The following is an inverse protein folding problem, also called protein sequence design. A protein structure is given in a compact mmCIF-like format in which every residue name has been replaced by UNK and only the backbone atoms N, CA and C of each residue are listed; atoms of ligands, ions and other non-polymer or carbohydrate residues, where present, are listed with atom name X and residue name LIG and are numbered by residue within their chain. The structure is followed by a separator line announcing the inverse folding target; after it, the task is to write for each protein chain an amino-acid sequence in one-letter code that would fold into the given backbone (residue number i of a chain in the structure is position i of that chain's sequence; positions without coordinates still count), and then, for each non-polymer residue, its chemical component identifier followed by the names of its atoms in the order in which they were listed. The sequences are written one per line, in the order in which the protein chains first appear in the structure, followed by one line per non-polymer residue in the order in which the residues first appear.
data_IF_258684719043
#
_entry.id   IF_258684719043
#
_cell.length_a   1.000
_cell.length_b   1.000
_cell.length_c   1.000
_cell.angle_alpha   90.00
_cell.angle_beta   90.00
_cell.angle_gamma   90.00
#
_symmetry.space_group_name_H-M   'P 1'
#
loop_
_entity.id
_entity.type
_entity.pdbx_description
1 polymer ?
#
# COMPACT_ATOMS: atom_id res chain seq x y z
N UNK A 1 -16.37 -15.98 -22.75
CA UNK A 1 -15.97 -16.08 -21.08
C UNK A 1 -16.07 -16.92 -20.57
N UNK A 2 -14.92 -16.74 -19.36
CA UNK A 2 -15.24 -17.57 -18.38
C UNK A 2 -16.88 -17.55 -17.48
N UNK A 3 -17.42 -17.95 -16.97
CA UNK A 3 -18.52 -18.24 -16.20
C UNK A 3 -18.41 -17.45 -14.96
N UNK A 4 -19.23 -15.97 -14.55
CA UNK A 4 -18.85 -15.73 -13.43
C UNK A 4 -19.08 -16.93 -11.90
N UNK A 5 -18.20 -16.42 -10.83
CA UNK A 5 -18.50 -17.47 -9.86
C UNK A 5 -19.78 -17.63 -9.31
N UNK A 6 -19.94 -18.81 -8.83
CA UNK A 6 -21.23 -19.05 -8.60
C UNK A 6 -21.68 -19.67 -7.57
N UNK A 7 -20.09 -19.63 -6.54
CA UNK A 7 -20.44 -20.01 -5.03
C UNK A 7 -18.65 -19.12 -4.73
N UNK A 8 -18.65 -19.66 -3.50
CA UNK A 8 -17.18 -18.97 -2.42
C UNK A 8 -15.76 -20.04 -3.25
N UNK A 9 -16.06 -20.80 -3.66
CA UNK A 9 -14.95 -21.72 -3.83
C UNK A 9 -14.38 -21.59 -5.33
N UNK A 10 -15.28 -21.40 -6.38
CA UNK A 10 -15.10 -20.83 -7.23
C UNK A 10 -14.33 -19.29 -7.43
N UNK A 11 -15.14 -19.08 -6.45
CA UNK A 11 -14.58 -17.13 -6.62
C UNK A 11 -12.93 -17.09 -6.35
N UNK A 12 -12.36 -18.23 -5.09
CA UNK A 12 -11.34 -18.23 -4.81
C UNK A 12 -10.32 -18.43 -5.88
N UNK A 13 -10.92 -19.72 -6.56
CA UNK A 13 -10.26 -20.21 -7.47
C UNK A 13 -9.59 -19.55 -8.50
N UNK A 14 -10.77 -18.59 -8.88
CA UNK A 14 -10.32 -17.72 -9.60
C UNK A 14 -10.03 -16.47 -9.33
N UNK A 15 -9.83 -15.79 -8.16
CA UNK A 15 -8.73 -15.15 -7.94
C UNK A 15 -7.26 -15.74 -7.73
N UNK A 16 -7.30 -16.44 -7.34
CA UNK A 16 -6.09 -17.46 -7.71
C UNK A 16 -5.33 -17.34 -8.39
N UNK A 17 -6.20 -17.55 -9.95
CA UNK A 17 -6.26 -17.97 -11.13
C UNK A 17 -5.58 -16.30 -11.57
N UNK A 18 -6.04 -15.28 -11.01
CA UNK A 18 -5.82 -13.88 -11.52
C UNK A 18 -4.58 -13.63 -10.76
N UNK A 19 -4.35 -13.99 -9.96
CA UNK A 19 -2.95 -13.83 -9.19
C UNK A 19 -2.03 -13.78 -10.21
N UNK A 20 -1.80 -15.00 -10.58
CA UNK A 20 -0.63 -15.64 -12.00
C UNK A 20 -0.81 -15.03 -12.74
N UNK A 21 -1.46 -14.23 -13.28
CA UNK A 21 -1.66 -12.97 -13.59
C UNK A 21 -0.24 -11.97 -14.27
N UNK A 22 0.11 -11.70 -15.14
CA UNK A 22 0.77 -10.58 -15.02
C UNK A 22 0.24 -9.69 -14.82
N UNK A 23 0.32 -8.39 -14.31
CA UNK A 23 0.04 -7.11 -14.31
C UNK A 23 -0.70 -6.89 -15.10
N UNK A 24 -1.42 -5.92 -15.60
CA UNK A 24 -2.05 -5.39 -17.17
C UNK A 24 -3.72 -5.39 -17.16
N UNK A 25 -4.48 -5.09 -18.30
CA UNK A 25 -5.81 -5.29 -18.45
C UNK A 25 -6.31 -5.75 -17.71
N UNK A 26 -5.87 -6.97 -18.75
CA UNK A 26 -6.94 -8.35 -18.08
C UNK A 26 -7.10 -9.01 -16.40
N UNK A 27 -6.14 -8.54 -15.56
CA UNK A 27 -5.99 -8.76 -14.76
C UNK A 27 -7.05 -8.18 -14.33
N UNK A 28 -6.57 -6.64 -14.29
CA UNK A 28 -7.71 -5.48 -13.75
C UNK A 28 -8.63 -5.98 -13.97
N UNK A 29 -9.32 -6.53 -15.48
CA UNK A 29 -10.91 -6.36 -15.08
C UNK A 29 -11.31 -7.53 -14.74
N UNK A 30 -10.58 -9.09 -15.26
CA UNK A 30 -11.25 -9.53 -14.24
C UNK A 30 -10.67 -10.00 -12.95
N UNK A 31 -10.31 -9.23 -12.13
CA UNK A 31 -10.09 -8.51 -10.70
C UNK A 31 -11.44 -7.40 -10.06
N UNK A 32 -12.22 -6.61 -11.91
CA UNK A 32 -13.12 -5.80 -11.37
C UNK A 32 -14.85 -6.89 -11.41
N UNK A 33 -14.77 -7.90 -12.32
CA UNK A 33 -15.43 -8.81 -12.45
C UNK A 33 -15.49 -9.96 -11.27
N UNK A 34 -14.53 -10.22 -10.29
CA UNK A 34 -14.32 -10.47 -9.37
C UNK A 34 -15.04 -10.34 -8.24
N UNK A 35 -14.94 -8.81 -8.29
CA UNK A 35 -15.62 -7.95 -7.07
C UNK A 35 -16.75 -7.56 -6.82
N UNK A 36 -17.80 -7.89 -8.38
CA UNK A 36 -18.97 -7.76 -8.83
C UNK A 36 -19.69 -8.91 -8.30
N UNK A 37 -18.94 -10.25 -8.84
CA UNK A 37 -19.74 -11.84 -7.94
C UNK A 37 -19.25 -11.61 -6.77
N UNK A 38 -18.06 -11.22 -6.12
CA UNK A 38 -18.72 -11.58 -4.57
C UNK A 38 -19.17 -10.55 -3.83
N UNK A 39 -19.52 -9.82 -4.43
CA UNK A 39 -20.84 -8.27 -4.10
C UNK A 39 -22.03 -9.43 -3.98
N UNK A 40 -22.41 -10.28 -4.43
CA UNK A 40 -23.49 -10.90 -4.54
C UNK A 40 -23.78 -12.07 -3.73
N UNK A 41 -22.58 -12.75 -2.83
CA UNK A 41 -22.69 -13.38 -1.78
C UNK A 41 -23.12 -13.08 -0.41
N UNK A 42 -23.48 -13.39 0.34
CA UNK A 42 -24.01 -13.06 1.64
C UNK A 42 -22.67 -12.98 2.72
N UNK A 43 -21.69 -13.29 2.27
CA UNK A 43 -20.28 -14.06 3.22
C UNK A 43 -19.70 -12.30 3.07
N UNK A 44 -19.14 -11.32 4.13
CA UNK A 44 -18.53 -10.59 4.14
C UNK A 44 -16.82 -11.08 3.33
N UNK A 45 -16.23 -12.11 3.88
CA UNK A 45 -14.98 -12.13 3.53
C UNK A 45 -14.39 -12.55 2.67
N UNK A 46 -15.22 -13.62 1.07
CA UNK A 46 -15.06 -13.47 -0.20
C UNK A 46 -14.63 -12.07 -0.85
N UNK A 47 -15.59 -10.98 -0.49
CA UNK A 47 -15.68 -9.47 -0.90
C UNK A 47 -14.68 -8.70 -0.41
N UNK A 48 -13.79 -9.10 0.71
CA UNK A 48 -12.36 -8.52 1.52
C UNK A 48 -11.32 -8.69 0.61
N UNK A 49 -11.48 -10.64 -0.13
CA UNK A 49 -10.63 -10.83 -0.51
C UNK A 49 -10.71 -10.16 -1.76
N UNK A 50 -11.56 -10.37 -3.02
CA UNK A 50 -11.71 -9.53 -4.03
C UNK A 50 -11.46 -8.51 -4.00
N UNK A 51 -11.29 -7.57 -2.54
CA UNK A 51 -11.01 -6.33 -3.23
C UNK A 51 -9.76 -5.95 -2.92
N UNK A 52 -9.57 -7.07 -1.89
CA UNK A 52 -7.59 -6.85 -1.66
C UNK A 52 -6.89 -7.03 -3.36
N UNK A 53 -7.62 -8.13 -3.65
CA UNK A 53 -7.09 -8.41 -5.36
C UNK A 53 -7.22 -7.29 -6.01
N UNK A 54 -8.32 -6.38 -6.35
CA UNK A 54 -8.68 -5.42 -7.14
C UNK A 54 -7.64 -4.06 -6.66
N UNK A 55 -7.47 -3.90 -5.51
CA UNK A 55 -6.50 -2.73 -5.04
C UNK A 55 -5.08 -3.10 -5.90
N UNK A 56 -4.80 -4.44 -5.62
CA UNK A 56 -3.48 -5.10 -6.20
C UNK A 56 -3.38 -4.57 -8.10
N UNK A 57 -4.35 -5.10 -8.34
CA UNK A 57 -4.30 -5.17 -9.77
C UNK A 57 -4.38 -3.32 -10.33
N UNK A 58 -5.26 -2.84 -9.37
CA UNK A 58 -5.08 -0.91 -9.50
C UNK A 58 -3.48 -0.58 -9.47
N UNK A 59 -2.91 -0.94 -8.08
CA UNK A 59 -1.71 -0.26 -7.74
C UNK A 59 -0.31 -0.66 -8.49
N UNK A 60 -0.82 -1.69 -9.36
CA UNK A 60 0.42 -2.51 -10.29
C UNK A 60 -0.39 -2.16 -11.70
N UNK A 61 -0.83 -2.04 -12.51
CA UNK A 61 -1.58 -1.83 -14.00
C UNK A 61 -2.01 -0.75 -14.04
N UNK A 62 -2.90 -0.03 -15.25
CA UNK A 62 -2.73 1.10 -15.81
C UNK A 62 -3.77 1.70 -15.29
N UNK A 63 -4.50 1.39 -13.77
CA UNK A 63 -4.77 2.80 -13.45
C UNK A 63 -4.96 3.08 -11.75
N UNK A 64 -3.45 3.28 -11.13
CA UNK A 64 -3.56 3.10 -10.42
C UNK A 64 -4.18 4.26 -9.26
N UNK A 65 -4.70 5.04 -9.89
CA UNK A 65 -6.18 6.65 -9.49
C UNK A 65 -6.70 5.86 -8.93
N UNK A 66 -8.13 4.36 -9.17
CA UNK A 66 -8.51 3.94 -8.73
C UNK A 66 -8.44 2.61 -7.59
N UNK A 67 -6.99 2.84 -7.29
CA UNK A 67 -6.76 1.90 -6.03
C UNK A 67 -6.66 2.86 -4.51
N UNK A 68 -7.11 3.98 -4.22
CA UNK A 68 -7.34 4.71 -3.00
C UNK A 68 -9.17 4.05 -2.59
N UNK A 69 -9.46 4.73 -3.83
CA UNK A 69 -11.13 4.12 -3.99
C UNK A 69 -11.78 2.83 -3.22
N UNK A 70 -10.70 1.87 -3.81
CA UNK A 70 -11.08 0.17 -3.26
C UNK A 70 -10.85 0.12 -2.01
N UNK A 71 -9.62 0.77 -1.57
CA UNK A 71 -8.69 0.65 -0.32
C UNK A 71 -9.87 1.49 0.65
N UNK A 72 -10.45 2.26 0.39
CA UNK A 72 -11.83 3.01 1.60
C UNK A 72 -12.92 2.03 1.48
N UNK A 73 -12.90 1.51 0.31
CA UNK A 73 -13.90 0.41 0.83
C UNK A 73 -13.55 -0.99 1.46
N UNK A 74 -12.63 -0.93 1.95
CA UNK A 74 -11.83 -1.97 2.69
C UNK A 74 -11.62 -1.59 3.88
N UNK A 75 -11.43 -0.53 4.17
CA UNK A 75 -11.42 0.38 5.55
C UNK A 75 -12.98 0.63 6.02
N UNK A 76 -13.89 0.62 5.10
CA UNK A 76 -15.23 0.59 5.44
C UNK A 76 -15.85 -0.64 6.00
N UNK A 77 -15.30 -1.67 5.30
CA UNK A 77 -15.51 -3.19 6.20
C UNK A 77 -15.06 -3.59 7.10
N UNK A 78 -13.15 -3.18 7.41
CA UNK A 78 -12.80 -3.42 8.72
C UNK A 78 -13.46 -2.80 9.48
N UNK A 79 -13.89 -1.70 9.67
CA UNK A 79 -14.88 -0.34 11.13
C UNK A 79 -16.03 -1.06 10.79
N UNK A 80 -17.01 -1.64 10.28
CA UNK A 80 -17.90 -1.94 10.75
C UNK A 80 -18.18 -3.53 10.93
N UNK A 81 -17.27 -4.33 10.37
CA UNK A 81 -16.83 -5.63 10.75
C UNK A 81 -15.49 -6.51 11.22
N UNK A 82 -14.66 -5.83 12.04
CA UNK A 82 -13.23 -5.98 12.51
C UNK A 82 -12.70 -7.44 12.18
N UNK A 83 -14.26 -8.43 12.49
CA UNK A 83 -14.11 -9.53 13.57
C UNK A 83 -13.91 -10.90 11.74
N UNK A 84 -14.00 -10.37 11.06
CA UNK A 84 -13.98 -10.75 9.51
C UNK A 84 -12.35 -11.01 9.56
N UNK A 85 -11.41 -10.03 9.76
CA UNK A 85 -10.18 -9.61 9.16
C UNK A 85 -9.31 -10.62 10.37
N UNK A 86 -9.19 -11.87 9.68
CA UNK A 86 -8.17 -12.25 11.12
C UNK A 86 -6.44 -11.81 10.83
N UNK A 87 -5.99 -12.07 11.57
CA UNK A 87 -4.22 -11.50 11.28
C UNK A 87 -3.42 -11.32 10.26
N UNK A 88 -3.89 -12.10 9.06
CA UNK A 88 -3.55 -11.66 8.09
C UNK A 88 -3.63 -10.84 7.19
N UNK A 89 -5.30 -10.80 7.24
CA UNK A 89 -5.88 -9.56 6.68
C UNK A 89 -5.43 -8.64 7.41
N UNK A 90 -5.58 -8.60 8.40
CA UNK A 90 -5.11 -7.23 9.06
C UNK A 90 -3.83 -6.87 9.02
N UNK A 91 -2.77 -7.42 8.95
CA UNK A 91 -1.26 -7.27 8.54
C UNK A 91 -1.87 -6.73 6.40
N UNK A 92 -2.23 -7.22 5.59
CA UNK A 92 -2.17 -7.01 4.64
C UNK A 92 -3.07 -5.74 4.48
N UNK A 93 -4.30 -5.21 4.84
CA UNK A 93 -4.57 -4.11 5.11
C UNK A 93 -3.95 -2.77 5.93
N UNK A 94 -3.12 -3.11 7.14
CA UNK A 94 -2.14 -1.92 7.42
C UNK A 94 -1.09 -2.08 6.70
N UNK A 95 -0.82 -2.94 6.10
CA UNK A 95 0.79 -2.63 5.11
C UNK A 95 0.41 -1.84 3.88
N UNK A 96 -1.05 -2.15 3.18
CA UNK A 96 -1.57 -1.21 2.13
C UNK A 96 -1.62 0.15 2.25
N UNK A 97 -1.93 0.84 3.72
CA UNK A 97 -1.73 1.69 4.33
C UNK A 97 -0.68 2.88 3.68
N UNK A 98 0.49 2.23 3.26
CA UNK A 98 1.91 3.04 2.47
C UNK A 98 1.27 2.74 0.79
N UNK A 99 0.72 1.96 0.42
CA UNK A 99 0.31 1.63 -1.19
C UNK A 99 -0.29 2.87 -0.97
N UNK A 100 -1.45 3.03 -0.29
CA UNK A 100 -2.36 5.05 -0.58
C UNK A 100 -1.39 5.96 -0.55
N UNK A 101 -0.75 5.78 -0.10
CA UNK A 101 0.09 6.91 0.55
C UNK A 101 1.12 7.14 -0.91
N UNK A 102 1.15 6.20 -0.79
CA UNK A 102 1.96 6.75 -1.90
C UNK A 102 1.33 6.93 -3.29
N UNK A 103 0.23 6.06 -3.83
CA UNK A 103 -0.18 6.39 -4.83
C UNK A 103 -0.81 7.57 -5.08
N UNK A 104 -1.77 8.36 -3.88
CA UNK A 104 -1.94 9.53 -3.87
C UNK A 104 -1.19 10.61 -4.29
N UNK A 105 -0.20 10.40 -3.69
CA UNK A 105 1.38 11.36 -4.00
C UNK A 105 1.53 11.60 -5.64
N UNK A 106 1.42 10.64 -6.19
CA UNK A 106 1.20 10.56 -7.61
C UNK A 106 -0.01 11.32 -8.56
N UNK A 107 -0.68 11.65 -7.87
CA UNK A 107 -2.01 12.13 -8.40
C UNK A 107 -1.56 13.87 -8.30
N UNK A 108 -1.43 14.70 -8.88
CA UNK A 108 -1.32 16.16 -9.08
C UNK A 108 -2.32 16.89 -8.77
N UNK A 109 -3.95 16.24 -9.10
CA UNK A 109 -5.46 16.64 -8.71
C UNK A 109 -5.40 16.49 -6.89
N UNK A 110 -5.12 15.99 -6.53
CA UNK A 110 -5.11 15.47 -4.79
C UNK A 110 -4.10 16.43 -3.90
N UNK A 111 -5.01 17.37 -3.40
CA UNK A 111 -4.60 18.54 -2.29
C UNK A 111 -3.33 18.28 -1.36
N UNK A 112 -2.48 19.06 -0.95
CA UNK A 112 -1.44 18.34 0.16
C UNK A 112 -1.93 18.33 1.27
N UNK A 113 -2.92 18.87 1.62
CA UNK A 113 -4.06 18.95 3.15
C UNK A 113 -4.73 17.16 3.01
N UNK A 114 -5.01 16.64 1.80
CA UNK A 114 -5.37 15.42 1.74
C UNK A 114 -4.55 14.21 2.26
N UNK A 115 -3.28 14.60 1.78
CA UNK A 115 -1.87 13.73 2.25
C UNK A 115 -1.84 13.84 3.45
N UNK A 116 -1.78 15.12 3.97
CA UNK A 116 -1.10 15.32 5.39
C UNK A 116 -2.52 14.33 6.25
N UNK A 117 -4.12 14.34 5.84
CA UNK A 117 -4.61 14.21 6.11
C UNK A 117 -4.87 12.44 6.41
N UNK A 118 -4.61 11.96 5.28
CA UNK A 118 -4.36 10.33 4.97
C UNK A 118 -3.22 9.69 6.09
N UNK A 119 -2.17 10.69 5.87
CA UNK A 119 -0.56 10.50 7.19
C UNK A 119 -1.59 10.71 8.34
N UNK A 120 -1.87 11.42 8.99
CA UNK A 120 -3.10 11.48 10.02
C UNK A 120 -3.21 10.08 10.60
N UNK A 121 -4.15 9.76 9.38
CA UNK A 121 -5.21 8.75 9.50
C UNK A 121 -4.29 7.23 9.53
N UNK A 122 -3.30 7.66 9.00
CA UNK A 122 -2.29 5.99 8.91
C UNK A 122 -2.04 5.88 10.74
N UNK A 123 -0.99 6.83 11.11
CA UNK A 123 -0.71 7.23 12.39
C UNK A 123 -1.82 6.71 13.63
N UNK A 124 -2.95 7.22 13.16
CA UNK A 124 -3.64 7.09 14.48
C UNK A 124 -4.24 5.62 14.27
N UNK A 125 -4.64 4.98 13.41
CA UNK A 125 -4.93 3.80 13.08
C UNK A 125 -3.54 2.63 13.66
N UNK A 126 -2.52 2.84 13.43
CA UNK A 126 -1.91 2.19 13.91
C UNK A 126 -1.23 2.58 15.21
N UNK A 127 -1.51 3.57 16.10
CA UNK A 127 -1.46 4.05 17.37
C UNK A 127 -2.33 2.86 18.13
N UNK A 128 -3.85 3.20 17.43
CA UNK A 128 -4.69 2.34 17.91
C UNK A 128 -4.40 0.56 17.92
N UNK A 129 -3.33 0.00 16.96
CA UNK A 129 -3.25 -1.07 16.84
C UNK A 129 -2.22 -1.54 17.70
N UNK A 130 -1.77 -0.70 18.16
CA UNK A 130 -0.33 -1.08 18.73
C UNK A 130 0.79 -0.98 17.82
N UNK A 131 0.77 -0.67 16.65
CA UNK A 131 1.65 -1.28 15.36
C UNK A 131 2.54 -0.08 15.73
N UNK A 132 3.97 -0.45 15.37
CA UNK A 132 4.94 0.58 15.15
C UNK A 132 5.17 1.50 14.18
N UNK A 133 5.58 2.96 14.62
CA UNK A 133 5.23 3.89 13.58
C UNK A 133 6.40 3.99 12.68
N UNK A 134 7.27 3.33 12.81
CA UNK A 134 8.71 3.34 11.57
C UNK A 134 7.88 3.50 10.10
N UNK A 135 7.17 3.07 9.60
CA UNK A 135 6.54 2.88 8.48
C UNK A 135 5.95 4.08 7.86
N UNK A 136 4.84 4.75 9.15
CA UNK A 136 4.19 6.20 9.16
C UNK A 136 5.24 7.43 8.81
N UNK A 137 6.53 7.43 9.43
CA UNK A 137 7.22 8.48 9.57
C UNK A 137 8.36 8.21 7.83
N UNK A 138 8.37 6.93 7.33
CA UNK A 138 8.47 6.50 5.88
C UNK A 138 7.69 6.81 5.07
N UNK A 139 6.56 7.20 5.26
CA UNK A 139 5.78 8.26 4.43
C UNK A 139 5.75 9.74 4.90
N UNK A 140 6.10 9.61 5.80
CA UNK A 140 6.02 11.21 6.34
C UNK A 140 7.04 11.87 5.22
N UNK A 141 8.02 11.27 5.46
CA UNK A 141 9.44 11.32 5.06
C UNK A 141 9.44 11.49 3.48
N UNK A 142 9.07 10.63 3.19
CA UNK A 142 8.37 10.64 1.37
C UNK A 142 7.63 11.65 0.69
N UNK A 143 6.71 12.51 1.91
CA UNK A 143 5.86 13.33 1.23
C UNK A 143 6.93 14.62 1.70
N UNK A 144 6.97 14.91 2.78
CA UNK A 144 8.17 16.17 2.97
C UNK A 144 9.45 16.07 1.80
N UNK A 145 10.02 15.30 1.49
CA UNK A 145 11.15 14.92 0.27
C UNK A 145 10.25 15.22 -0.91
N UNK A 146 8.92 15.10 -1.34
CA UNK A 146 8.63 15.49 -2.53
C UNK A 146 7.95 16.53 -2.48
N UNK A 147 7.34 17.21 -1.86
CA UNK A 147 6.95 19.09 -1.44
C UNK A 147 8.29 19.70 -2.04
N UNK A 148 9.29 19.41 -0.98
CA UNK A 148 10.53 20.40 -0.67
C UNK A 148 10.43 21.25 0.35
N UNK A 149 9.53 20.21 1.67
CA UNK A 149 9.28 21.32 2.58
C UNK A 149 10.91 21.24 3.51
N UNK A 150 11.18 22.69 3.83
CA UNK A 150 12.67 22.57 4.93
C UNK A 150 12.85 21.65 5.78
N UNK A 151 11.81 21.19 6.36
CA UNK A 151 11.80 19.70 7.43
C UNK A 151 12.14 18.39 6.81
N UNK A 152 12.50 18.02 5.40
CA UNK A 152 13.03 16.90 4.87
C UNK A 152 13.92 16.13 5.54
N UNK A 153 15.21 17.13 5.98
CA UNK A 153 15.83 16.27 6.88
C UNK A 153 15.61 16.05 8.44
N UNK A 154 14.87 16.62 8.96
CA UNK A 154 14.14 16.09 10.67
C UNK A 154 13.09 14.69 10.25
N UNK A 155 12.52 14.80 8.84
CA UNK A 155 11.72 13.88 8.64
C UNK A 155 12.29 12.69 8.50
N UNK A 156 13.37 12.85 7.74
CA UNK A 156 14.18 11.42 7.60
C UNK A 156 15.44 11.36 8.54
N UNK A 157 15.67 12.08 9.62
CA UNK A 157 15.90 10.83 11.10
C UNK A 157 15.05 10.66 11.75
N UNK A 158 13.82 11.10 11.77
CA UNK A 158 12.85 10.40 12.43
C UNK A 158 12.43 9.60 11.97
N UNK A 159 12.57 8.52 10.59
CA UNK A 159 12.14 7.69 9.79
C UNK A 159 13.19 6.63 10.15
N UNK A 160 14.38 6.89 9.83
CA UNK A 160 15.89 6.35 9.29
C UNK A 160 16.51 5.74 11.16
N UNK A 161 16.30 6.52 12.10
CA UNK A 161 16.63 6.51 13.19
C UNK A 161 15.76 5.15 14.19
N UNK A 162 14.57 5.41 13.17
CA UNK A 162 12.86 3.90 13.76
C UNK A 162 13.53 2.76 14.17
N UNK A 163 13.27 2.41 15.02
CA UNK A 163 13.33 -0.09 14.61
C UNK A 163 12.47 0.19 13.97
N UNK A 164 12.74 -1.11 12.70
CA UNK A 164 12.33 -1.72 11.82
C UNK A 164 10.78 -2.00 12.58
N UNK A 165 9.93 -2.56 12.02
CA UNK A 165 8.49 -3.65 12.58
C UNK A 165 8.61 -4.42 11.36
N UNK A 166 7.27 -5.35 11.69
CA UNK A 166 6.92 -5.86 10.95
C UNK A 166 6.03 -5.15 9.35
N UNK A 167 5.74 -4.26 9.43
CA UNK A 167 5.52 -3.27 8.36
C UNK A 167 6.00 -2.24 7.79
N UNK A 168 7.36 -2.46 8.10
CA UNK A 168 8.45 -1.68 7.67
C UNK A 168 8.79 -2.19 6.28
N UNK A 169 8.92 -1.52 4.83
CA UNK A 169 9.41 -1.72 3.66
C UNK A 169 10.68 -2.71 3.58
N UNK A 170 10.72 -3.46 2.75
CA UNK A 170 11.85 -4.65 2.28
C UNK A 170 12.94 -4.05 2.68
N UNK A 171 14.03 -4.29 2.88
CA UNK A 171 15.35 -3.75 3.02
C UNK A 171 15.97 -2.99 2.22
N UNK A 172 16.33 -3.48 1.19
CA UNK A 172 15.71 -3.02 -0.28
C UNK A 172 15.33 -2.06 -0.30
N UNK A 173 14.18 -1.23 -0.42
CA UNK A 173 13.58 -0.54 -0.58
C UNK A 173 14.28 0.51 0.87
N UNK A 174 13.95 0.37 1.87
CA UNK A 174 14.60 0.78 2.68
C UNK A 174 15.91 1.91 2.14
N UNK A 175 17.09 0.72 1.95
CA UNK A 175 18.57 0.97 1.65
C UNK A 175 18.25 2.17 0.42
N UNK A 176 17.58 1.69 -0.64
CA UNK A 176 17.05 2.66 -1.94
C UNK A 176 16.99 4.29 -1.48
N UNK A 177 15.94 4.73 -0.37
CA UNK A 177 15.17 5.80 0.09
C UNK A 177 16.12 6.66 0.77
N UNK A 178 17.19 5.17 1.88
CA UNK A 178 18.26 5.70 2.25
C UNK A 178 19.11 6.98 1.64
N UNK A 179 19.20 5.89 0.69
CA UNK A 179 20.73 6.42 -0.65
C UNK A 179 20.11 7.82 -1.39
N UNK A 180 18.96 7.55 -1.40
CA UNK A 180 18.37 8.69 -2.44
C UNK A 180 18.21 10.02 -1.51
N UNK A 181 18.15 9.71 -0.27
CA UNK A 181 18.61 11.22 1.14
C UNK A 181 19.90 11.64 0.53
N UNK A 182 20.66 10.85 0.61
CA UNK A 182 22.39 11.35 0.46
C UNK A 182 22.03 12.37 -0.77
N UNK A 183 21.95 11.10 -1.72
CA UNK A 183 21.94 12.06 -3.36
C UNK A 183 20.71 13.00 -3.69
N UNK A 184 20.25 13.89 -2.57
CA UNK A 184 19.42 14.72 -3.34
C UNK A 184 20.13 16.13 -1.84
N UNK A 185 20.30 15.85 -0.97
CA UNK A 185 21.89 16.09 -0.46
C UNK A 185 22.91 16.37 -0.98
N UNK A 186 23.19 16.14 -2.14
CA UNK A 186 24.52 16.32 -3.04
C UNK A 186 25.28 15.51 -2.42
N UNK A 187 25.67 14.23 -1.86
CA UNK A 187 26.50 13.48 -1.36
C UNK A 187 26.10 12.10 -2.07
N UNK A 188 26.87 12.16 -3.35
CA UNK A 188 26.65 11.56 -4.17
C UNK A 188 27.87 10.47 -3.72
N UNK A 189 28.75 10.08 -3.28
CA UNK A 189 29.58 9.05 -2.92
C UNK A 189 29.13 8.46 -1.55
N UNK A 190 27.95 8.84 -0.55
CA UNK A 190 27.37 8.56 0.27
C UNK A 190 26.27 7.41 -0.14
N UNK A 191 25.54 8.30 -0.82
CA UNK A 191 24.41 7.81 -2.07
C UNK A 191 24.93 6.00 -2.25
N UNK A 192 25.89 6.18 -2.89
CA UNK A 192 26.50 5.13 -3.85
C UNK A 192 27.06 3.74 -2.83
N UNK A 193 27.83 4.14 -1.94
CA UNK A 193 27.88 3.57 -0.95
C UNK A 193 27.07 2.81 0.15
N UNK A 194 26.16 3.68 -0.23
CA UNK A 194 24.50 3.12 0.64
C UNK A 194 24.15 1.78 0.03
N UNK A 195 23.93 2.23 -1.68
CA UNK A 195 23.01 0.93 -2.22
C UNK A 195 24.14 0.19 -2.76
N UNK A 196 25.55 -0.39 -2.33
CA UNK A 196 26.42 -1.17 -3.01
C UNK A 196 25.78 -2.26 -2.53
N UNK A 197 24.98 -3.10 -1.08
CA UNK A 197 24.78 -4.09 -0.74
C UNK A 197 23.54 -4.17 -1.79
N UNK A 198 22.68 -3.77 -2.49
CA UNK A 198 21.74 -3.80 -3.47
C UNK A 198 22.07 -4.02 -5.15
N UNK A 199 23.30 -3.32 -5.27
CA UNK A 199 24.20 -2.96 -6.48
C UNK A 199 24.75 -4.94 -6.79
N UNK A 200 25.45 -4.93 -5.37
CA UNK A 200 26.04 -6.84 -4.93
C UNK A 200 25.24 -8.05 -5.39
N UNK A 201 24.09 -7.75 -5.27
CA UNK A 201 22.69 -8.77 -4.97
C UNK A 201 22.68 -9.65 -3.93
#
# INVERSE_FOLDING_TARGET
MPTAPQNTDELYLALQENDRRPYGRTRTVTAEELVDAAEQFAEPLPLVHALLELQEAYTYGSEPRKSPVVFARLLTLFDEQPDVFDDRLRHQLFWRFKWVAHALRQLPEIPLASLRQWLTEMRDRYEKAGLGLQPYYGQAYQLAAHVGEDDTTLAYELWAGRTRTRLSDCEACEICQRARYHLREGDDERALRAWEPVLAG
#
